data_IF_190871780410
#
_entry.id   IF_190871780410
#
_cell.length_a   1.000
_cell.length_b   1.000
_cell.length_c   1.000
_cell.angle_alpha   90.00
_cell.angle_beta   90.00
_cell.angle_gamma   90.00
#
_symmetry.space_group_name_H-M   'P 1'
#
loop_
_entity.id
_entity.type
_entity.pdbx_description
1 polymer ?
#
# COMPACT_ATOMS: atom_id res chain seq x y z
N UNK A 1 -45.61 -0.23 -1.77
CA UNK A 1 -44.75 0.62 -2.82
C UNK A 1 -45.60 0.84 -3.86
N UNK A 2 -46.59 1.88 -4.37
CA UNK A 2 -47.10 2.60 -5.41
C UNK A 2 -46.38 2.50 -6.92
N UNK A 3 -46.83 2.21 -7.88
CA UNK A 3 -46.06 2.26 -9.15
C UNK A 3 -45.21 3.68 -9.10
N UNK A 4 -45.55 4.90 -8.07
CA UNK A 4 -45.30 6.34 -8.73
C UNK A 4 -43.52 6.35 -7.97
N UNK A 5 -43.83 5.46 -7.08
CA UNK A 5 -42.36 5.39 -6.18
C UNK A 5 -41.14 5.15 -6.97
N UNK A 6 -41.30 4.24 -7.49
CA UNK A 6 -40.57 3.27 -8.62
C UNK A 6 -40.00 4.35 -9.63
N UNK A 7 -40.73 4.67 -9.96
CA UNK A 7 -40.45 5.80 -11.34
C UNK A 7 -39.57 6.92 -10.84
N UNK A 8 -40.02 7.41 -9.27
CA UNK A 8 -39.20 8.66 -8.88
C UNK A 8 -37.99 8.14 -8.42
N UNK A 9 -37.60 6.85 -8.02
CA UNK A 9 -36.67 6.10 -7.61
C UNK A 9 -35.60 5.91 -8.91
N UNK A 10 -36.36 5.39 -10.01
CA UNK A 10 -35.70 5.25 -11.37
C UNK A 10 -35.33 6.50 -11.98
N UNK A 11 -35.91 7.84 -12.24
CA UNK A 11 -35.31 9.51 -11.85
C UNK A 11 -34.06 9.64 -11.12
N UNK A 12 -34.50 9.25 -10.13
CA UNK A 12 -32.98 9.73 -8.70
C UNK A 12 -31.59 9.26 -9.42
N UNK A 13 -32.40 7.77 -9.88
CA UNK A 13 -31.12 6.47 -9.57
C UNK A 13 -30.17 6.99 -11.45
N UNK A 14 -31.28 7.07 -12.04
CA UNK A 14 -30.61 7.91 -13.30
C UNK A 14 -30.02 9.01 -13.41
N UNK A 15 -30.57 9.96 -13.05
CA UNK A 15 -29.79 12.09 -12.19
C UNK A 15 -28.40 11.74 -11.98
N UNK A 16 -28.52 10.62 -10.45
CA UNK A 16 -27.49 10.30 -9.96
C UNK A 16 -26.34 9.60 -10.92
N UNK A 17 -26.52 8.62 -11.71
CA UNK A 17 -25.62 8.08 -12.49
C UNK A 17 -25.20 8.68 -13.54
N UNK A 18 -25.81 9.76 -14.14
CA UNK A 18 -25.57 11.03 -14.92
C UNK A 18 -24.64 11.69 -14.68
N UNK A 19 -24.75 12.29 -12.69
CA UNK A 19 -24.39 13.31 -12.23
C UNK A 19 -22.93 12.42 -12.29
N UNK A 20 -22.67 11.19 -11.92
CA UNK A 20 -21.56 10.64 -11.44
C UNK A 20 -20.84 9.89 -12.30
N UNK A 21 -21.34 9.34 -13.53
CA UNK A 21 -20.54 9.13 -14.60
C UNK A 21 -21.16 9.54 -16.36
N UNK A 22 -21.62 10.21 -16.27
CA UNK A 22 -22.12 10.77 -17.39
C UNK A 22 -23.09 9.89 -18.19
N UNK A 23 -23.63 10.35 -19.93
CA UNK A 23 -24.28 9.68 -20.31
C UNK A 23 -23.42 8.35 -21.00
N UNK A 24 -24.22 6.85 -21.08
CA UNK A 24 -23.54 5.82 -21.26
C UNK A 24 -23.72 5.77 -22.93
N UNK A 25 -24.06 6.92 -24.03
CA UNK A 25 -23.71 6.56 -24.96
C UNK A 25 -22.00 7.17 -25.63
N UNK A 26 -21.27 7.95 -24.33
CA UNK A 26 -20.03 8.01 -25.31
C UNK A 26 -19.18 8.14 -23.92
N UNK A 27 -18.26 7.62 -23.26
CA UNK A 27 -17.91 7.04 -21.74
C UNK A 27 -16.37 8.31 -21.91
N UNK A 28 -16.92 9.88 -22.32
CA UNK A 28 -16.08 10.93 -21.92
C UNK A 28 -16.18 10.73 -20.52
N UNK A 29 -15.56 10.34 -19.56
CA UNK A 29 -14.79 11.41 -18.33
C UNK A 29 -14.38 12.25 -18.41
N UNK A 30 -15.27 13.64 -18.03
CA UNK A 30 -15.36 15.16 -18.49
C UNK A 30 -13.87 15.38 -16.97
N UNK A 31 -13.30 15.91 -17.34
CA UNK A 31 -12.57 16.91 -15.83
C UNK A 31 -13.64 17.02 -14.82
N UNK A 32 -14.61 17.58 -15.02
CA UNK A 32 -15.42 17.62 -13.81
C UNK A 32 -16.54 16.38 -13.32
N UNK A 33 -16.18 15.44 -13.94
CA UNK A 33 -17.16 14.11 -13.35
C UNK A 33 -16.65 14.22 -11.45
N UNK A 34 -17.38 14.12 -10.62
CA UNK A 34 -17.00 13.90 -9.59
C UNK A 34 -16.37 13.10 -9.13
N UNK A 35 -16.03 11.69 -10.05
CA UNK A 35 -15.22 10.83 -10.05
C UNK A 35 -13.94 11.14 -10.61
N UNK A 36 -13.66 12.24 -11.20
CA UNK A 36 -12.25 12.73 -11.85
C UNK A 36 -11.93 13.83 -10.73
N UNK A 37 -12.60 14.34 -9.82
CA UNK A 37 -12.62 15.53 -9.04
C UNK A 37 -11.93 14.79 -7.32
N UNK A 38 -12.03 13.18 -7.58
CA UNK A 38 -11.35 12.37 -6.28
C UNK A 38 -9.71 12.05 -6.81
N UNK A 39 -9.68 12.05 -8.12
CA UNK A 39 -8.03 11.80 -8.77
C UNK A 39 -6.72 11.98 -8.05
N UNK A 40 -7.33 13.61 -7.82
CA UNK A 40 -5.74 13.89 -6.97
C UNK A 40 -5.65 13.49 -5.08
N UNK A 41 -6.97 13.10 -4.58
CA UNK A 41 -7.12 12.85 -3.23
C UNK A 41 -6.25 11.42 -3.56
N UNK A 42 -6.43 10.49 -4.37
CA UNK A 42 -6.21 9.15 -4.77
C UNK A 42 -4.72 8.84 -4.89
N UNK A 43 -4.67 9.94 -6.04
CA UNK A 43 -3.00 10.07 -5.74
C UNK A 43 -1.81 10.23 -4.25
N UNK A 44 -2.78 11.36 -3.60
CA UNK A 44 -2.00 12.04 -2.42
C UNK A 44 -2.37 10.48 -1.45
N UNK A 45 -3.46 9.91 -1.71
CA UNK A 45 -3.56 8.34 -0.32
C UNK A 45 -2.23 7.40 -1.05
N UNK A 46 -2.07 6.85 -2.49
CA UNK A 46 -0.93 6.05 -2.50
C UNK A 46 0.57 6.83 -2.62
N UNK A 47 0.46 7.91 -2.75
CA UNK A 47 1.88 8.59 -2.52
C UNK A 47 2.33 8.59 -1.06
N UNK A 48 1.84 9.18 0.07
CA UNK A 48 1.76 9.18 1.00
C UNK A 48 1.53 7.49 1.77
N UNK A 49 1.20 6.93 1.20
CA UNK A 49 1.07 5.35 1.93
C UNK A 49 2.26 4.72 1.56
N UNK A 50 2.68 5.21 -0.09
CA UNK A 50 4.25 4.63 -0.39
C UNK A 50 5.20 4.81 0.61
N UNK A 51 5.38 6.63 0.90
CA UNK A 51 6.37 7.08 1.12
C UNK A 51 6.63 6.68 2.91
N UNK A 52 5.63 6.51 3.69
CA UNK A 52 5.61 6.14 4.77
C UNK A 52 6.08 4.39 4.93
N UNK A 53 5.54 3.73 3.74
CA UNK A 53 5.89 2.37 4.12
C UNK A 53 7.24 2.25 3.61
N UNK A 54 8.14 3.16 2.79
CA UNK A 54 9.38 3.12 2.47
C UNK A 54 10.12 3.62 4.00
N UNK A 55 9.34 4.50 4.48
CA UNK A 55 10.03 4.68 5.78
C UNK A 55 10.09 3.84 6.52
N UNK A 56 9.45 3.13 6.58
CA UNK A 56 9.66 2.20 7.89
C UNK A 56 10.12 0.89 7.70
N UNK A 57 10.44 0.76 6.08
CA UNK A 57 10.84 -0.55 5.89
C UNK A 57 12.65 -0.05 6.59
N UNK A 58 12.80 0.86 5.73
CA UNK A 58 14.48 1.69 5.94
C UNK A 58 14.99 1.78 7.21
N UNK A 59 14.15 1.86 8.40
CA UNK A 59 14.34 1.48 9.82
C UNK A 59 14.22 0.25 10.32
N UNK A 60 14.09 -0.82 9.45
CA UNK A 60 14.00 -2.39 10.22
C UNK A 60 15.17 -2.93 11.10
N UNK A 61 16.45 -2.78 10.76
CA UNK A 61 17.47 -3.57 10.87
C UNK A 61 17.54 -3.85 12.47
N UNK A 62 17.78 -2.70 13.11
CA UNK A 62 18.14 -2.13 14.49
C UNK A 62 17.23 -2.62 15.45
N UNK A 63 15.82 -3.42 15.14
CA UNK A 63 14.72 -3.72 16.06
C UNK A 63 14.56 -4.94 16.11
N UNK A 64 14.22 -5.63 17.39
CA UNK A 64 13.76 -6.84 18.03
C UNK A 64 13.15 -7.38 17.30
N UNK A 65 12.81 -8.80 16.85
CA UNK A 65 12.21 -9.33 15.82
C UNK A 65 10.63 -8.83 15.59
N UNK A 66 9.81 -9.40 16.96
CA UNK A 66 8.52 -8.63 17.23
C UNK A 66 8.30 -7.02 16.20
N UNK A 67 8.96 -6.71 16.05
CA UNK A 67 8.98 -5.22 16.15
C UNK A 67 9.39 -5.04 14.70
N UNK A 68 9.88 -5.73 14.14
CA UNK A 68 10.36 -6.09 13.01
C UNK A 68 9.13 -6.58 12.04
N UNK A 69 8.50 -7.70 12.45
CA UNK A 69 7.36 -8.46 12.37
C UNK A 69 6.26 -6.97 12.13
N UNK A 70 5.85 -6.48 13.20
CA UNK A 70 4.69 -5.44 13.00
C UNK A 70 5.26 -4.49 11.84
N UNK A 71 6.16 -3.95 11.75
CA UNK A 71 6.73 -2.97 10.85
C UNK A 71 6.26 -3.65 9.37
N UNK A 72 6.85 -5.18 9.39
CA UNK A 72 6.41 -5.41 7.60
C UNK A 72 5.00 -5.78 7.45
N UNK A 73 4.30 -6.17 8.06
CA UNK A 73 2.67 -6.21 8.49
C UNK A 73 2.23 -4.46 7.97
N UNK A 74 2.40 -3.61 8.52
CA UNK A 74 2.22 -2.56 8.46
C UNK A 74 2.83 -1.70 7.52
N UNK A 75 3.38 -2.12 6.88
CA UNK A 75 4.22 -1.94 5.46
C UNK A 75 3.30 -2.51 4.19
N UNK A 76 3.32 -3.74 4.71
CA UNK A 76 2.23 -4.34 3.59
C UNK A 76 0.71 -3.66 3.58
N UNK A 77 0.10 -3.37 4.31
CA UNK A 77 -1.23 -2.62 4.78
C UNK A 77 -1.05 -1.22 4.14
N UNK A 78 0.07 -0.91 4.10
CA UNK A 78 0.11 0.82 3.62
C UNK A 78 0.21 0.52 1.81
N UNK A 79 1.16 -0.92 1.72
CA UNK A 79 1.83 -1.00 0.02
C UNK A 79 -0.18 -1.42 -0.18
N UNK A 80 -0.60 -1.89 0.40
CA UNK A 80 -2.42 -2.69 -0.17
C UNK A 80 -2.93 -1.36 -0.16
N UNK A 81 -3.32 -0.12 0.25
CA UNK A 81 -3.72 0.47 1.06
C UNK A 81 -3.37 1.71 -0.74
N UNK A 82 -1.99 1.76 -1.08
CA UNK A 82 -1.52 2.53 -2.26
C UNK A 82 -1.75 1.43 -3.68
N UNK A 83 -1.67 0.25 -3.50
CA UNK A 83 -2.43 -0.34 -4.61
C UNK A 83 -3.77 0.26 -5.18
N UNK A 84 -4.73 -0.40 -3.77
CA UNK A 84 -5.99 0.08 -4.09
C UNK A 84 -6.25 1.45 -5.10
N UNK A 85 -5.45 2.29 -4.28
CA UNK A 85 -5.64 3.92 -5.00
C UNK A 85 -5.08 3.85 -6.48
N UNK A 86 -4.18 2.93 -6.80
CA UNK A 86 -3.49 3.13 -7.77
C UNK A 86 -4.34 2.56 -8.93
N UNK A 87 -5.07 1.01 -8.31
CA UNK A 87 -6.16 0.47 -9.05
C UNK A 87 -7.24 1.47 -9.22
N UNK A 88 -7.61 2.29 -8.24
CA UNK A 88 -9.14 3.06 -8.28
C UNK A 88 -8.64 4.44 -9.51
N UNK A 89 -7.51 4.63 -9.30
CA UNK A 89 -7.08 5.88 -10.40
C UNK A 89 -6.97 5.30 -12.09
N UNK A 90 -6.47 4.15 -11.83
CA UNK A 90 -6.62 3.36 -13.57
C UNK A 90 -7.84 3.12 -13.96
N UNK A 91 -8.62 2.65 -13.15
CA UNK A 91 -10.10 2.66 -14.01
C UNK A 91 -11.11 4.00 -14.04
N UNK A 92 -10.76 4.97 -13.40
CA UNK A 92 -10.77 6.32 -13.48
C UNK A 92 -10.34 7.08 -14.75
N UNK A 93 -9.39 7.43 -14.95
CA UNK A 93 -8.01 8.07 -16.09
C UNK A 93 -8.64 7.10 -17.20
N UNK A 94 -8.78 5.85 -17.45
CA UNK A 94 -8.85 4.97 -18.44
C UNK A 94 -7.38 4.78 -19.19
N UNK A 95 -7.62 5.17 -20.57
CA UNK A 95 -6.48 4.58 -21.28
C UNK A 95 -4.95 5.64 -21.97
N UNK A 96 -5.57 6.97 -21.69
CA UNK A 96 -3.97 7.49 -21.56
C UNK A 96 -3.59 7.90 -20.60
N UNK A 97 -1.99 8.23 -20.88
CA UNK A 97 -1.49 7.64 -19.34
C UNK A 97 -1.08 6.49 -18.43
N UNK A 98 -1.93 5.19 -19.63
CA UNK A 98 -1.87 3.96 -18.45
C UNK A 98 -0.64 3.02 -18.40
N UNK A 99 0.30 3.24 -19.22
CA UNK A 99 1.40 2.52 -19.02
C UNK A 99 2.76 2.93 -17.55
N UNK A 100 2.25 4.34 -17.82
CA UNK A 100 3.01 4.87 -16.35
C UNK A 100 2.26 4.80 -15.17
N UNK A 101 1.07 4.30 -15.12
CA UNK A 101 -0.13 4.13 -13.51
C UNK A 101 0.51 2.38 -14.06
N UNK A 102 0.25 1.78 -14.72
CA UNK A 102 0.36 0.35 -14.75
C UNK A 102 1.84 -0.55 -14.43
N UNK A 103 2.88 0.72 -14.76
CA UNK A 103 4.19 0.88 -13.97
C UNK A 103 4.01 0.89 -12.00
N UNK A 104 3.66 1.96 -11.64
CA UNK A 104 3.75 2.38 -10.49
C UNK A 104 2.24 1.48 -9.67
N UNK A 105 1.59 0.93 -10.21
CA UNK A 105 0.92 -0.21 -9.59
C UNK A 105 1.83 -1.36 -9.44
N UNK A 106 2.45 -2.18 -10.21
CA UNK A 106 2.92 -3.08 -10.92
C UNK A 106 4.58 -3.23 -9.78
N UNK A 107 5.08 -1.78 -9.72
CA UNK A 107 5.94 -1.55 -9.01
C UNK A 107 5.53 -1.62 -7.22
N UNK A 108 4.57 -1.20 -6.82
CA UNK A 108 3.87 -1.17 -5.47
C UNK A 108 3.31 -2.75 -5.47
N UNK A 109 3.04 -3.46 -6.09
CA UNK A 109 2.43 -4.94 -6.04
C UNK A 109 3.75 -5.90 -5.86
N UNK A 110 5.01 -5.47 -6.77
CA UNK A 110 6.07 -6.33 -6.57
C UNK A 110 6.54 -5.90 -4.82
N UNK A 111 6.78 -5.10 -4.97
CA UNK A 111 7.09 -4.69 -3.50
C UNK A 111 6.74 -5.37 -2.28
N UNK A 112 5.19 -5.07 -1.88
CA UNK A 112 4.39 -5.38 -1.35
C UNK A 112 4.92 -7.42 -1.44
N UNK A 113 4.86 -7.51 -2.43
CA UNK A 113 5.09 -9.24 -2.45
C UNK A 113 6.46 -9.93 -1.63
N UNK A 114 7.49 -8.86 -2.13
CA UNK A 114 9.10 -9.11 -1.42
C UNK A 114 8.33 -8.80 0.13
N UNK A 115 7.69 -8.16 0.58
CA UNK A 115 7.64 -7.68 2.14
C UNK A 115 6.98 -8.57 2.79
N UNK A 116 5.97 -9.67 1.99
CA UNK A 116 5.13 -10.61 2.42
C UNK A 116 6.40 -11.87 2.59
N UNK A 117 7.05 -11.57 1.35
CA UNK A 117 8.44 -13.06 1.87
C UNK A 117 9.13 -12.83 2.94
N UNK A 118 9.25 -11.97 3.34
CA UNK A 118 9.96 -11.70 4.67
C UNK A 118 9.30 -12.05 6.12
N UNK A 119 7.88 -11.42 6.06
CA UNK A 119 7.37 -11.57 6.98
C UNK A 119 6.66 -13.45 7.18
N UNK A 120 6.36 -13.96 5.70
CA UNK A 120 6.49 -15.60 6.02
C UNK A 120 7.65 -16.21 6.32
N UNK A 121 8.52 -16.00 5.93
CA UNK A 121 9.72 -15.96 6.79
C UNK A 121 9.83 -16.28 8.11
N UNK A 122 9.92 -15.19 9.05
CA UNK A 122 9.24 -14.84 10.37
C UNK A 122 8.74 -15.66 11.02
N UNK A 123 7.28 -15.68 9.83
CA UNK A 123 5.69 -16.71 10.59
C UNK A 123 6.47 -18.03 10.90
N UNK A 124 6.73 -18.56 9.52
CA UNK A 124 7.27 -20.04 9.42
C UNK A 124 8.34 -20.08 10.36
N UNK A 125 9.09 -19.35 10.79
CA UNK A 125 10.13 -19.53 12.02
C UNK A 125 9.40 -19.83 13.50
N UNK A 126 9.10 -18.91 13.36
CA UNK A 126 7.73 -18.83 14.90
C UNK A 126 6.79 -20.02 14.59
N UNK A 127 6.55 -20.60 13.39
CA UNK A 127 5.54 -21.83 14.01
C UNK A 127 6.43 -23.10 13.96
N UNK A 128 7.57 -22.87 13.23
CA UNK A 128 8.50 -24.12 13.53
C UNK A 128 9.19 -24.44 14.99
N UNK A 129 9.44 -23.29 15.19
CA UNK A 129 9.99 -23.36 17.15
C UNK A 129 8.96 -23.47 18.20
N UNK A 130 8.07 -23.31 17.81
CA UNK A 130 6.97 -23.58 18.07
C UNK A 130 6.53 -25.47 17.72
N UNK A 131 6.89 -25.42 16.98
CA UNK A 131 6.29 -27.41 17.02
C UNK A 131 7.44 -28.04 17.28
N UNK A 132 8.88 -27.45 17.56
CA UNK A 132 9.82 -28.44 17.91
C UNK A 132 9.86 -28.55 19.03
N UNK A 133 9.60 -27.55 19.77
CA UNK A 133 9.41 -27.26 21.48
C UNK A 133 8.20 -28.38 21.68
N UNK A 134 8.62 -29.43 22.09
CA UNK A 134 6.83 -30.31 22.24
C UNK A 134 6.50 -29.87 23.38
N UNK A 135 5.06 -30.61 23.76
CA UNK A 135 4.26 -30.55 25.07
C UNK A 135 4.59 -29.99 26.33
N UNK A 136 5.92 -30.93 26.50
CA UNK A 136 6.70 -31.41 27.68
C UNK A 136 8.25 -30.35 28.01
N UNK A 137 8.14 -29.49 26.77
CA UNK A 137 8.93 -28.68 26.94
C UNK A 137 10.44 -29.30 26.38
N UNK A 138 10.89 -30.40 25.96
CA UNK A 138 12.33 -30.98 25.68
C UNK A 138 11.95 -30.79 23.76
N UNK A 139 13.31 -30.22 23.52
CA UNK A 139 13.38 -29.91 22.17
C UNK A 139 13.23 -31.33 21.50
N UNK A 140 12.86 -31.53 20.48
CA UNK A 140 12.95 -32.18 19.70
C UNK A 140 14.75 -31.97 18.75
N UNK A 141 15.26 -31.55 18.51
CA UNK A 141 16.60 -31.08 18.21
C UNK A 141 17.32 -30.13 19.00
N UNK A 142 18.46 -31.03 19.10
CA UNK A 142 19.81 -29.96 19.99
C UNK A 142 19.99 -28.40 19.73
N UNK A 143 20.68 -27.79 21.17
CA UNK A 143 20.77 -26.36 20.62
C UNK A 143 21.83 -25.78 19.39
N UNK A 144 22.54 -26.82 19.28
CA UNK A 144 23.43 -26.79 18.02
C UNK A 144 22.24 -26.39 16.54
N UNK A 145 21.91 -27.56 16.45
CA UNK A 145 20.77 -27.22 15.59
C UNK A 145 19.97 -26.29 15.30
N UNK A 146 19.52 -25.96 16.77
CA UNK A 146 18.74 -24.45 16.79
C UNK A 146 19.21 -23.07 16.49
N UNK A 147 20.26 -23.32 17.04
CA UNK A 147 21.63 -21.87 16.86
C UNK A 147 21.58 -21.73 15.00
N UNK A 148 22.04 -23.02 14.37
CA UNK A 148 21.90 -22.98 13.11
C UNK A 148 20.96 -22.78 12.38
N UNK A 149 20.07 -23.02 12.74
CA UNK A 149 18.42 -22.79 12.04
C UNK A 149 18.01 -21.27 12.15
N UNK A 150 18.41 -20.63 13.68
CA UNK A 150 17.96 -19.29 13.37
C UNK A 150 18.56 -18.61 12.83
N UNK A 151 20.59 -18.68 12.71
CA UNK A 151 20.73 -17.50 11.63
C UNK A 151 20.81 -18.33 10.55
N UNK A 152 20.80 -19.27 9.93
CA UNK A 152 19.54 -19.44 8.32
C UNK A 152 18.67 -18.70 8.29
N UNK A 153 17.75 -18.66 9.25
CA UNK A 153 16.38 -18.08 9.02
C UNK A 153 16.54 -15.91 9.21
N UNK A 154 17.37 -15.78 9.90
CA UNK A 154 17.82 -14.59 10.07
C UNK A 154 18.96 -13.87 9.29
N UNK A 155 19.64 -15.26 8.59
CA UNK A 155 20.32 -14.42 7.03
C UNK A 155 19.16 -14.46 5.88
N UNK A 156 18.33 -15.12 5.90
CA UNK A 156 17.07 -15.25 4.53
C UNK A 156 16.71 -14.28 5.24
N UNK A 157 15.90 -13.43 5.75
CA UNK A 157 15.18 -12.57 6.30
C UNK A 157 16.30 -11.10 6.04
N UNK A 158 17.76 -11.09 6.39
CA UNK A 158 18.60 -10.18 5.84
C UNK A 158 18.62 -10.12 4.33
N UNK A 159 18.76 -11.19 3.20
CA UNK A 159 18.70 -11.38 2.57
C UNK A 159 17.68 -10.80 1.60
N UNK A 160 16.42 -11.08 2.07
CA UNK A 160 15.34 -10.14 1.34
C UNK A 160 15.34 -8.84 1.60
N UNK A 161 15.45 -8.56 2.80
CA UNK A 161 15.59 -7.08 3.19
C UNK A 161 16.58 -6.32 2.71
N UNK A 162 17.60 -6.61 2.20
CA UNK A 162 18.51 -6.37 1.38
C UNK A 162 17.92 -6.10 -0.03
N UNK A 163 16.96 -7.10 -0.65
CA UNK A 163 16.02 -7.14 -2.01
C UNK A 163 15.10 -5.98 -2.26
N UNK A 164 14.50 -5.69 -0.85
CA UNK A 164 13.93 -4.32 -0.63
C UNK A 164 14.25 -3.28 -0.84
N UNK A 165 15.69 -2.97 -0.24
CA UNK A 165 16.13 -1.81 -0.10
C UNK A 165 16.66 -1.38 -1.60
N UNK A 166 17.42 -2.61 -2.13
CA UNK A 166 17.98 -2.37 -3.59
C UNK A 166 16.36 -2.14 -4.66
N UNK A 167 15.61 -2.87 -4.59
CA UNK A 167 14.12 -2.34 -5.21
C UNK A 167 13.76 -0.76 -5.16
N UNK A 168 13.88 -0.50 -3.94
CA UNK A 168 13.51 0.60 -3.95
C UNK A 168 14.46 1.69 -4.13
N UNK A 169 15.62 1.51 -3.87
CA UNK A 169 16.92 2.25 -4.34
C UNK A 169 17.07 2.48 -6.26
N UNK A 170 16.62 1.69 -6.76
CA UNK A 170 16.88 1.21 -8.19
C UNK A 170 15.25 1.78 -8.84
N UNK A 171 14.34 1.67 -7.84
CA UNK A 171 12.66 2.45 -8.45
C UNK A 171 12.53 3.82 -8.22
N UNK A 172 13.27 4.24 -7.11
CA UNK A 172 13.04 5.62 -6.74
C UNK A 172 12.93 6.50 -7.93
N UNK A 173 14.03 6.72 -8.94
CA UNK A 173 14.18 7.91 -9.99
C UNK A 173 12.97 7.48 -10.35
N UNK A 174 12.41 6.65 -11.06
CA UNK A 174 11.21 6.07 -11.98
C UNK A 174 9.55 6.93 -11.21
N UNK A 175 10.04 6.17 -9.14
CA UNK A 175 8.56 6.47 -8.93
C UNK A 175 8.80 8.53 -8.92
N UNK A 176 9.29 8.81 -8.79
CA UNK A 176 9.90 10.35 -8.27
C UNK A 176 9.49 10.72 -10.39
N UNK A 177 10.18 10.91 -10.58
CA UNK A 177 9.64 11.17 -12.49
C UNK A 177 8.30 10.89 -12.92
N UNK A 178 7.15 10.03 -12.30
CA UNK A 178 5.94 9.29 -12.45
C UNK A 178 5.25 10.57 -11.29
N UNK A 179 5.40 10.84 -10.36
CA UNK A 179 4.80 11.69 -9.47
C UNK A 179 4.79 13.15 -10.04
N UNK A 180 6.34 13.87 -10.65
CA UNK A 180 6.68 15.16 -10.97
C UNK A 180 5.62 15.12 -12.02
N UNK A 181 5.58 14.21 -12.96
CA UNK A 181 4.95 14.26 -14.36
C UNK A 181 3.33 14.17 -13.78
N UNK A 182 2.97 13.52 -13.55
CA UNK A 182 1.55 14.08 -12.92
C UNK A 182 0.90 15.28 -12.14
N UNK A 183 1.95 15.43 -10.58
CA UNK A 183 1.65 16.96 -10.52
C UNK A 183 1.56 17.77 -11.28
N UNK A 184 2.39 17.73 -12.49
CA UNK A 184 2.54 19.12 -13.26
C UNK A 184 1.77 18.84 -13.90
N UNK A 185 0.65 17.93 -14.30
CA UNK A 185 -0.66 18.29 -15.43
C UNK A 185 -1.70 18.32 -14.36
N UNK A 186 -1.54 18.76 -13.13
CA UNK A 186 -2.79 18.99 -12.49
C UNK A 186 -3.18 20.60 -12.10
N UNK A 187 -4.21 20.98 -12.16
CA UNK A 187 -4.84 22.22 -11.90
C UNK A 187 -4.77 23.20 -10.81
N UNK A 188 -4.25 23.91 -10.33
CA UNK A 188 -3.58 24.55 -9.16
C UNK A 188 -4.98 24.21 -7.91
N UNK A 189 -6.06 23.94 -8.81
CA UNK A 189 -7.23 23.47 -7.64
C UNK A 189 -6.69 22.12 -6.89
N UNK A 190 -6.80 21.19 -8.17
CA UNK A 190 -6.52 20.00 -7.85
C UNK A 190 -5.12 19.15 -7.11
N UNK A 191 -4.26 20.78 -7.44
CA UNK A 191 -3.15 20.46 -6.92
C UNK A 191 -3.22 21.18 -5.40
N UNK A 192 -4.04 21.52 -5.22
CA UNK A 192 -4.38 21.96 -3.85
C UNK A 192 -4.65 20.70 -2.81
N UNK A 193 -5.95 20.22 -3.54
CA UNK A 193 -6.57 19.13 -3.10
C UNK A 193 -5.76 18.10 -2.94
N UNK A 194 -4.93 17.60 -3.58
CA UNK A 194 -3.49 16.70 -3.26
C UNK A 194 -3.34 16.99 -2.08
N UNK A 195 -2.70 18.57 -2.15
CA UNK A 195 -1.87 18.89 -1.03
C UNK A 195 -2.33 18.42 0.43
N UNK A 196 -3.74 19.11 0.49
CA UNK A 196 -4.23 18.79 1.65
C UNK A 196 -4.50 17.44 1.94
N UNK A 197 -5.05 16.88 0.72
CA UNK A 197 -5.59 15.23 1.17
C UNK A 197 -3.56 14.51 1.63
N UNK A 198 -2.64 14.50 0.81
CA UNK A 198 -1.62 13.92 1.45
C UNK A 198 -1.20 14.41 2.67
N UNK A 199 -1.18 15.57 3.36
CA UNK A 199 -0.67 16.36 4.64
C UNK A 199 -1.88 15.13 5.71
N UNK A 200 -2.74 15.17 5.28
CA UNK A 200 -3.95 14.23 6.65
C UNK A 200 -3.29 12.77 6.33
N UNK A 201 -3.22 12.24 5.50
CA UNK A 201 -3.20 11.12 5.14
C UNK A 201 -1.51 10.84 5.59
N UNK A 202 -0.69 11.57 5.60
CA UNK A 202 0.45 11.62 6.05
C UNK A 202 0.63 11.98 7.61
N UNK A 203 -0.02 12.21 8.31
CA UNK A 203 -0.42 12.62 9.51
C UNK A 203 -1.01 11.39 10.43
N UNK A 204 -2.21 10.83 9.13
CA UNK A 204 -2.71 9.57 9.73
C UNK A 204 -1.98 7.69 9.90
N UNK A 205 -1.36 8.12 8.93
CA UNK A 205 -0.26 6.78 8.65
C UNK A 205 0.94 7.15 9.65
N UNK A 206 1.32 8.66 10.05
CA UNK A 206 2.49 8.52 10.77
C UNK A 206 1.98 7.94 12.57
N UNK A 207 0.65 8.66 12.54
CA UNK A 207 0.20 8.11 13.90
C UNK A 207 -0.04 6.77 14.17
N UNK A 208 -0.33 5.84 13.06
CA UNK A 208 -0.51 4.30 12.93
C UNK A 208 0.56 3.59 12.75
N UNK A 209 1.93 4.45 12.70
CA UNK A 209 3.25 3.83 12.52
C UNK A 209 3.78 4.24 14.03
N UNK A 210 3.92 4.95 14.88
CA UNK A 210 4.01 5.55 16.22
C UNK A 210 3.72 4.37 17.14
N UNK A 211 2.10 3.80 17.38
CA UNK A 211 1.72 2.86 18.13
C UNK A 211 2.93 1.58 18.15
N UNK A 212 3.91 1.69 16.45
CA UNK A 212 5.07 0.84 16.89
C UNK A 212 6.14 0.68 17.22
N UNK A 213 6.54 1.94 18.09
CA UNK A 213 7.42 2.86 18.40
C UNK A 213 7.15 2.74 19.67
N UNK A 214 6.30 3.47 20.28
CA UNK A 214 5.67 3.69 21.50
C UNK A 214 5.37 3.38 22.50
N UNK A 215 5.94 1.99 21.89
CA UNK A 215 5.81 0.71 23.77
C UNK A 215 6.54 0.84 24.17
N UNK A 216 6.72 1.69 25.24
CA UNK A 216 7.24 1.96 26.63
C UNK A 216 5.72 1.72 27.70
N UNK A 217 5.33 1.03 28.27
CA UNK A 217 4.14 0.93 29.06
C UNK A 217 4.39 -0.02 29.68
#
# INVERSE_FOLDING_TARGET
MQESDKSVFKTVSRTLRKITFGTLSERVITEDSLVMMNVPSLMARRDSAYEWSSCLLKNLLNLPREKRLELYNTAIELLDAAIDSCESIILIEGKPGREALDFMNSYLAMLRDVVISATSILNYETAFIKSEFKKDGIPSISESEMRILNENFRNSELSIYKSIMTLMEISEPSVRAYRDAHLKNLSKENLLRYNKTFQEFEKLYKEYGKSIFDSKK
#
